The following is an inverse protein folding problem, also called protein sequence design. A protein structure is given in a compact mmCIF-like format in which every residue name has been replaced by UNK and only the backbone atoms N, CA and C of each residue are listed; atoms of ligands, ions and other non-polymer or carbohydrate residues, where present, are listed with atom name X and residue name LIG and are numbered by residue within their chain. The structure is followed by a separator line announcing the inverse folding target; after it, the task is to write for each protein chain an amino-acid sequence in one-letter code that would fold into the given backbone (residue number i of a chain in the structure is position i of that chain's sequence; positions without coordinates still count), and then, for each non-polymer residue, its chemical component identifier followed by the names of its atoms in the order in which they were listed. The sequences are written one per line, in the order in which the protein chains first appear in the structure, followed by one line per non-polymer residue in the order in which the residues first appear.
data_IF_978148323851
#
_entry.id   IF_978148323851
#
_cell.length_a   1.000
_cell.length_b   1.000
_cell.length_c   1.000
_cell.angle_alpha   90.00
_cell.angle_beta   90.00
_cell.angle_gamma   90.00
#
_symmetry.space_group_name_H-M   'P 1'
#
loop_
_entity.id
_entity.type
_entity.pdbx_description
1 polymer ?
#
# COMPACT_ATOMS: atom_id res chain seq x y z
N UNK A 1 32.42 -26.75 -49.68
CA UNK A 1 33.15 -25.45 -48.16
C UNK A 1 32.63 -26.73 -47.85
N UNK A 2 33.72 -27.03 -46.52
CA UNK A 2 33.83 -27.92 -45.39
C UNK A 2 32.29 -28.69 -44.44
N UNK A 3 32.40 -29.78 -44.88
CA UNK A 3 30.79 -29.95 -43.76
C UNK A 3 30.89 -30.09 -42.57
N UNK A 4 32.30 -30.31 -41.64
CA UNK A 4 33.15 -30.06 -40.31
C UNK A 4 32.62 -28.60 -39.49
N UNK A 5 32.77 -27.78 -40.84
CA UNK A 5 33.03 -26.47 -40.27
C UNK A 5 31.38 -25.95 -40.14
N UNK A 6 30.59 -26.37 -41.37
CA UNK A 6 28.90 -26.32 -40.99
C UNK A 6 28.16 -26.97 -39.54
N UNK A 7 28.68 -27.69 -39.48
CA UNK A 7 28.05 -28.10 -38.45
C UNK A 7 28.61 -28.04 -37.38
N UNK A 8 29.82 -27.19 -36.93
CA UNK A 8 29.75 -26.24 -35.80
C UNK A 8 29.33 -25.07 -35.83
N UNK A 9 28.97 -24.12 -36.61
CA UNK A 9 28.12 -23.07 -36.95
C UNK A 9 26.82 -23.26 -36.55
N UNK A 10 26.30 -24.49 -36.83
CA UNK A 10 24.93 -25.11 -36.79
C UNK A 10 25.30 -25.34 -35.40
N UNK A 11 25.33 -26.16 -34.30
CA UNK A 11 25.60 -26.35 -33.29
C UNK A 11 25.39 -25.04 -32.36
N UNK A 12 26.65 -23.97 -32.41
CA UNK A 12 26.80 -22.75 -32.03
C UNK A 12 25.39 -21.97 -32.41
N UNK A 13 24.60 -21.86 -33.32
CA UNK A 13 23.80 -21.50 -33.44
C UNK A 13 22.14 -22.03 -32.47
N UNK A 14 21.99 -23.45 -32.56
CA UNK A 14 21.48 -23.87 -31.79
C UNK A 14 21.70 -23.77 -30.49
N UNK A 15 23.04 -23.55 -29.39
CA UNK A 15 23.13 -23.48 -28.60
C UNK A 15 22.42 -21.67 -27.85
N UNK A 16 22.64 -20.78 -28.67
CA UNK A 16 21.82 -19.23 -29.09
C UNK A 16 20.23 -19.49 -29.41
N UNK A 17 19.71 -20.28 -29.19
CA UNK A 17 18.49 -20.82 -29.35
C UNK A 17 17.83 -20.65 -30.89
N UNK A 18 18.38 -20.79 -31.75
CA UNK A 18 17.99 -20.93 -32.82
C UNK A 18 16.96 -22.30 -33.11
N UNK A 19 15.70 -21.90 -33.31
CA UNK A 19 14.56 -23.10 -33.75
C UNK A 19 14.44 -23.57 -35.12
N UNK A 20 15.21 -24.99 -34.64
CA UNK A 20 15.73 -25.80 -36.00
C UNK A 20 13.90 -26.32 -36.90
N UNK A 21 12.49 -25.63 -36.26
CA UNK A 21 11.63 -26.24 -37.21
C UNK A 21 11.43 -24.63 -37.86
N UNK A 22 12.22 -23.88 -37.93
CA UNK A 22 11.65 -22.59 -38.82
C UNK A 22 12.07 -23.12 -40.47
N UNK A 23 10.91 -22.71 -40.70
CA UNK A 23 10.86 -23.14 -42.52
C UNK A 23 11.83 -21.70 -43.16
N UNK A 24 12.61 -22.19 -44.54
CA UNK A 24 12.81 -21.05 -45.36
C UNK A 24 11.76 -20.91 -46.15
N UNK A 25 12.05 -20.16 -47.65
CA UNK A 25 11.08 -19.64 -48.24
C UNK A 25 10.56 -20.59 -49.38
N UNK A 26 11.17 -22.18 -49.04
CA UNK A 26 10.53 -23.46 -49.92
C UNK A 26 9.08 -23.89 -49.06
N UNK A 27 9.55 -23.29 -48.20
CA UNK A 27 8.88 -24.28 -46.37
C UNK A 27 9.71 -25.07 -46.47
N UNK A 28 11.35 -25.52 -46.57
CA UNK A 28 12.51 -26.54 -46.31
C UNK A 28 12.34 -25.96 -44.70
N UNK A 29 12.40 -26.72 -44.05
CA UNK A 29 13.35 -26.30 -42.32
C UNK A 29 15.06 -27.12 -42.85
N UNK A 30 15.43 -26.96 -41.42
CA UNK A 30 16.71 -27.78 -41.28
C UNK A 30 16.50 -29.07 -41.51
N UNK A 31 15.63 -29.55 -41.11
CA UNK A 31 15.80 -31.30 -41.78
C UNK A 31 15.36 -31.79 -43.00
N UNK A 32 14.53 -30.72 -43.76
CA UNK A 32 14.44 -31.50 -45.18
C UNK A 32 15.83 -30.57 -45.86
N UNK A 33 16.45 -29.81 -45.59
CA UNK A 33 18.08 -28.96 -46.19
C UNK A 33 18.65 -29.65 -45.82
N UNK A 34 18.92 -31.05 -44.65
CA UNK A 34 20.40 -31.73 -44.47
C UNK A 34 19.81 -32.90 -44.97
N UNK A 35 18.86 -33.79 -45.53
CA UNK A 35 18.14 -34.58 -46.20
C UNK A 35 18.45 -34.46 -48.01
N UNK A 36 18.21 -33.33 -48.15
CA UNK A 36 18.77 -32.94 -49.40
C UNK A 36 20.12 -32.70 -50.07
N UNK A 37 20.58 -32.13 -48.98
CA UNK A 37 22.07 -32.47 -49.04
C UNK A 37 23.11 -33.32 -49.17
N UNK A 38 21.78 -34.48 -48.53
CA UNK A 38 22.83 -35.70 -48.36
C UNK A 38 24.16 -35.49 -46.77
N UNK A 39 23.57 -34.49 -45.91
CA UNK A 39 24.23 -33.90 -44.90
C UNK A 39 24.27 -34.68 -43.86
N UNK A 40 24.82 -35.95 -43.75
CA UNK A 40 24.25 -36.76 -42.05
C UNK A 40 24.90 -36.30 -41.23
N UNK A 41 26.30 -35.70 -40.74
CA UNK A 41 26.83 -34.95 -39.67
C UNK A 41 25.54 -34.27 -39.00
N UNK A 42 24.86 -33.66 -39.88
CA UNK A 42 24.15 -32.39 -39.85
C UNK A 42 22.89 -32.91 -39.32
N UNK A 43 22.69 -33.94 -40.47
CA UNK A 43 21.02 -34.53 -39.40
C UNK A 43 20.96 -35.23 -38.94
N UNK A 44 22.06 -36.18 -38.33
CA UNK A 44 22.41 -36.69 -36.77
C UNK A 44 22.32 -35.78 -35.84
N UNK A 45 23.28 -34.70 -35.81
CA UNK A 45 22.93 -33.39 -34.54
C UNK A 45 21.74 -32.76 -34.46
N UNK A 46 21.12 -32.68 -35.36
CA UNK A 46 19.26 -32.51 -35.20
C UNK A 46 18.73 -32.75 -34.86
N UNK A 47 18.82 -34.71 -35.18
CA UNK A 47 17.68 -35.54 -34.63
C UNK A 47 18.16 -35.97 -33.22
N UNK A 48 19.38 -35.75 -32.50
CA UNK A 48 20.06 -36.23 -31.37
C UNK A 48 19.99 -35.49 -30.35
N UNK A 49 20.29 -34.24 -30.43
CA UNK A 49 20.72 -32.95 -29.55
C UNK A 49 19.89 -31.74 -29.41
N UNK A 50 18.68 -31.99 -30.70
CA UNK A 50 17.72 -30.83 -30.65
C UNK A 50 16.43 -31.77 -30.10
N UNK A 51 15.87 -30.65 -29.36
CA UNK A 51 14.11 -31.57 -28.96
C UNK A 51 13.25 -30.71 -30.21
N UNK A 52 13.65 -30.23 -30.80
CA UNK A 52 12.96 -29.54 -31.67
C UNK A 52 12.72 -30.56 -33.23
N UNK A 53 13.61 -31.18 -33.19
CA UNK A 53 13.70 -32.34 -34.04
C UNK A 53 12.68 -32.92 -34.65
N UNK A 54 11.75 -33.48 -34.04
CA UNK A 54 10.43 -33.76 -33.70
C UNK A 54 9.51 -33.35 -34.49
N UNK A 55 9.05 -31.81 -34.38
CA UNK A 55 8.16 -30.92 -34.98
C UNK A 55 8.71 -30.56 -36.49
N UNK A 56 10.25 -30.41 -36.87
CA UNK A 56 10.96 -30.55 -37.75
C UNK A 56 10.70 -31.64 -38.89
N UNK A 57 10.22 -32.81 -38.27
CA UNK A 57 10.16 -33.94 -39.01
C UNK A 57 8.93 -34.11 -39.50
N UNK A 58 7.86 -33.58 -38.70
CA UNK A 58 6.41 -33.73 -38.96
C UNK A 58 5.97 -32.53 -40.29
N UNK A 59 6.09 -31.53 -40.07
CA UNK A 59 6.69 -30.12 -40.78
C UNK A 59 6.29 -30.71 -42.54
N UNK A 60 5.61 -29.80 -43.25
CA UNK A 60 5.68 -30.23 -44.60
C UNK A 60 6.07 -29.05 -45.29
N UNK A 61 6.77 -29.01 -46.49
CA UNK A 61 7.34 -27.78 -47.69
C UNK A 61 6.46 -27.85 -48.14
N UNK A 62 6.66 -26.62 -49.04
CA UNK A 62 5.55 -26.52 -50.47
C UNK A 62 4.98 -27.13 -51.57
N UNK A 63 6.02 -28.11 -51.22
CA UNK A 63 5.58 -29.53 -52.10
C UNK A 63 4.85 -30.52 -51.27
N UNK A 64 4.27 -30.10 -50.10
CA UNK A 64 3.86 -31.12 -49.07
C UNK A 64 4.58 -31.89 -48.76
N UNK A 65 5.97 -32.27 -48.94
CA UNK A 65 6.79 -33.35 -48.42
C UNK A 65 7.56 -33.07 -47.10
N UNK A 66 7.38 -33.82 -46.23
CA UNK A 66 7.91 -34.20 -45.18
C UNK A 66 9.75 -34.60 -45.37
N UNK A 67 10.42 -34.33 -44.23
CA UNK A 67 12.23 -34.54 -44.46
C UNK A 67 12.42 -36.14 -45.27
N UNK A 68 11.22 -36.84 -44.20
CA UNK A 68 11.42 -38.12 -44.11
C UNK A 68 11.30 -38.55 -46.13
N UNK A 69 10.04 -38.08 -46.59
CA UNK A 69 9.91 -38.19 -47.95
C UNK A 69 10.40 -37.33 -48.47
N UNK A 70 11.48 -36.24 -48.19
CA UNK A 70 12.99 -35.63 -48.99
C UNK A 70 14.23 -36.41 -49.34
N UNK A 71 14.29 -37.57 -47.95
CA UNK A 71 15.13 -38.31 -47.67
C UNK A 71 15.15 -39.31 -48.42
N UNK A 72 13.97 -40.02 -49.07
CA UNK A 72 13.43 -41.29 -49.65
C UNK A 72 13.42 -40.60 -50.94
N UNK A 73 13.50 -39.60 -51.27
CA UNK A 73 13.43 -38.70 -52.75
C UNK A 73 14.60 -39.25 -53.27
N UNK A 74 15.73 -38.64 -52.53
CA UNK A 74 17.19 -38.40 -52.55
C UNK A 74 17.94 -39.54 -52.81
N UNK A 75 17.20 -40.89 -51.89
CA UNK A 75 17.92 -42.56 -51.66
C UNK A 75 17.47 -42.58 -53.08
N UNK A 76 16.42 -42.52 -53.74
CA UNK A 76 15.57 -43.32 -54.86
C UNK A 76 16.18 -42.99 -55.71
N UNK A 77 16.59 -41.54 -55.80
CA UNK A 77 16.86 -41.10 -57.51
C UNK A 77 18.66 -41.05 -56.94
N UNK A 78 19.33 -41.51 -56.02
CA UNK A 78 20.91 -41.65 -55.96
C UNK A 78 21.43 -42.27 -54.74
N UNK A 79 21.01 -44.14 -54.93
CA UNK A 79 21.36 -44.86 -53.67
C UNK A 79 22.78 -45.02 -53.50
N UNK A 80 23.01 -44.51 -51.73
CA UNK A 80 24.20 -44.22 -51.28
C UNK A 80 24.47 -44.89 -49.77
N UNK A 81 25.30 -44.92 -49.10
CA UNK A 81 25.42 -45.50 -47.93
C UNK A 81 24.95 -44.14 -47.19
N UNK A 82 25.50 -43.05 -47.49
CA UNK A 82 24.91 -41.88 -47.04
C UNK A 82 23.59 -41.34 -47.08
N UNK A 83 22.59 -41.76 -48.21
CA UNK A 83 21.16 -41.39 -48.29
C UNK A 83 19.92 -42.63 -47.77
N UNK A 84 21.09 -43.54 -48.05
CA UNK A 84 19.67 -45.22 -46.76
C UNK A 84 20.61 -44.61 -45.26
N UNK A 85 21.41 -44.30 -44.57
CA UNK A 85 21.43 -43.91 -43.39
C UNK A 85 21.00 -42.93 -42.94
N UNK A 86 20.99 -41.67 -43.78
CA UNK A 86 19.61 -40.77 -43.68
C UNK A 86 18.36 -40.75 -43.21
N UNK A 87 17.59 -41.80 -44.22
CA UNK A 87 16.69 -42.32 -44.10
C UNK A 87 15.92 -43.92 -43.08
N UNK A 88 17.02 -44.13 -42.94
CA UNK A 88 16.92 -44.80 -41.49
C UNK A 88 16.96 -44.15 -40.58
N UNK A 89 17.62 -43.17 -40.43
CA UNK A 89 17.26 -42.57 -39.41
C UNK A 89 16.16 -41.78 -39.17
N UNK A 90 15.96 -41.40 -39.98
CA UNK A 90 14.50 -40.56 -39.79
C UNK A 90 13.55 -41.43 -39.73
N UNK A 91 13.17 -42.25 -40.47
CA UNK A 91 12.64 -43.70 -40.48
C UNK A 91 12.33 -44.17 -38.45
N UNK A 92 13.67 -44.13 -37.86
CA UNK A 92 13.59 -44.42 -36.64
C UNK A 92 12.54 -43.64 -35.95
N UNK A 93 13.50 -42.26 -36.04
CA UNK A 93 12.75 -41.28 -35.23
C UNK A 93 10.92 -41.01 -35.44
N UNK A 94 10.95 -41.40 -36.60
CA UNK A 94 9.65 -40.85 -37.18
C UNK A 94 8.61 -42.15 -36.61
N UNK A 95 9.31 -43.16 -35.94
CA UNK A 95 7.89 -44.40 -35.69
C UNK A 95 7.83 -43.82 -34.21
N UNK A 96 9.20 -43.59 -33.46
CA UNK A 96 9.26 -43.12 -32.21
C UNK A 96 8.64 -41.47 -31.79
N UNK A 97 8.07 -41.02 -32.98
CA UNK A 97 7.76 -38.95 -33.21
C UNK A 97 6.46 -38.97 -32.38
N UNK A 98 5.85 -40.05 -31.92
CA UNK A 98 4.48 -40.07 -31.62
C UNK A 98 4.56 -39.85 -29.91
N UNK A 99 4.97 -40.81 -29.18
CA UNK A 99 5.55 -40.61 -28.21
C UNK A 99 6.51 -39.27 -27.32
N UNK A 100 7.30 -39.00 -28.00
CA UNK A 100 8.18 -38.10 -27.72
C UNK A 100 7.17 -36.24 -27.98
N UNK A 101 6.27 -36.39 -29.06
CA UNK A 101 5.03 -35.46 -28.96
C UNK A 101 4.67 -35.13 -27.92
N UNK A 102 3.60 -36.30 -27.86
CA UNK A 102 2.81 -36.68 -26.51
C UNK A 102 3.76 -35.78 -25.15
N UNK A 103 4.99 -36.40 -24.78
CA UNK A 103 5.99 -35.31 -23.44
C UNK A 103 6.02 -34.16 -23.78
N UNK A 104 6.27 -33.58 -24.73
CA UNK A 104 6.56 -32.40 -25.04
C UNK A 104 5.30 -31.53 -25.10
N UNK A 105 4.12 -31.76 -25.59
CA UNK A 105 2.97 -31.42 -25.72
C UNK A 105 2.09 -31.19 -23.86
N UNK A 106 2.53 -32.46 -23.11
CA UNK A 106 1.85 -31.93 -21.95
C UNK A 106 2.94 -31.04 -21.20
N UNK A 107 4.16 -31.68 -21.08
CA UNK A 107 5.17 -30.13 -20.75
C UNK A 107 4.48 -28.75 -20.92
N UNK A 108 4.55 -28.58 -22.33
CA UNK A 108 3.68 -27.12 -22.53
C UNK A 108 2.53 -26.87 -21.76
N UNK A 109 1.69 -28.10 -21.91
CA UNK A 109 0.41 -27.66 -21.42
C UNK A 109 0.62 -27.46 -19.70
N UNK A 110 1.25 -28.25 -19.21
CA UNK A 110 1.72 -28.33 -17.76
C UNK A 110 2.29 -26.61 -17.04
N UNK A 111 3.47 -25.87 -18.55
CA UNK A 111 3.90 -24.64 -18.09
C UNK A 111 2.83 -23.96 -18.29
N UNK A 112 1.68 -23.90 -19.28
CA UNK A 112 1.01 -23.03 -19.28
C UNK A 112 0.04 -23.03 -18.32
N UNK A 113 -0.42 -24.32 -17.50
CA UNK A 113 -1.55 -24.13 -16.37
C UNK A 113 -0.58 -23.67 -14.97
N UNK A 114 0.75 -24.24 -15.03
CA UNK A 114 1.51 -23.32 -13.89
C UNK A 114 1.53 -21.92 -13.90
N UNK A 115 1.49 -21.10 -15.29
CA UNK A 115 1.49 -20.07 -15.46
C UNK A 115 0.35 -19.42 -15.44
N UNK A 116 -0.82 -19.80 -15.75
CA UNK A 116 -1.87 -19.17 -15.42
C UNK A 116 -2.11 -19.10 -13.88
N UNK A 117 -1.90 -20.33 -12.90
CA UNK A 117 -2.06 -20.45 -11.54
C UNK A 117 -1.22 -19.61 -10.77
N UNK A 118 0.04 -19.26 -11.43
CA UNK A 118 0.68 -18.52 -10.92
C UNK A 118 0.33 -17.01 -11.42
N UNK A 119 -0.20 -16.29 -12.52
CA UNK A 119 -0.86 -15.27 -12.77
C UNK A 119 -2.24 -14.91 -11.73
N UNK A 120 -2.95 -15.86 -12.02
CA UNK A 120 -4.00 -15.69 -10.87
C UNK A 120 -4.01 -15.34 -9.64
N UNK A 121 -2.78 -15.89 -8.85
CA UNK A 121 -2.46 -15.60 -7.56
C UNK A 121 -1.56 -14.51 -7.37
N UNK A 122 -0.87 -13.95 -8.35
CA UNK A 122 -0.76 -12.44 -8.04
C UNK A 122 -1.86 -11.64 -8.31
N UNK A 123 -2.82 -11.77 -9.14
CA UNK A 123 -4.29 -11.29 -8.92
C UNK A 123 -4.87 -10.83 -7.86
N UNK A 124 -5.17 -12.35 -7.36
CA UNK A 124 -5.53 -12.71 -6.05
C UNK A 124 -5.47 -11.54 -4.62
N UNK A 125 -3.85 -11.67 -4.72
CA UNK A 125 -2.66 -11.39 -3.41
C UNK A 125 -2.93 -9.61 -3.95
N UNK A 126 -2.59 -9.08 -4.96
CA UNK A 126 -3.25 -8.03 -5.16
C UNK A 126 -4.38 -7.03 -4.93
N UNK A 127 -5.46 -7.83 -5.43
CA UNK A 127 -6.84 -7.38 -4.70
C UNK A 127 -7.06 -7.73 -3.52
N UNK A 128 -6.13 -8.62 -2.87
CA UNK A 128 -6.54 -8.84 -1.07
C UNK A 128 -5.61 -7.81 -0.70
N UNK A 129 -4.48 -7.22 -1.04
CA UNK A 129 -3.73 -5.96 -0.38
C UNK A 129 -4.86 -4.60 -0.71
N UNK A 130 -5.15 -4.35 -1.77
CA UNK A 130 -5.98 -3.22 -2.12
C UNK A 130 -6.63 -3.20 -1.26
N UNK A 131 -7.87 -4.18 -0.65
CA UNK A 131 -8.96 -4.36 0.06
C UNK A 131 -8.23 -4.04 1.46
N UNK A 132 -7.39 -4.65 1.77
CA UNK A 132 -7.07 -4.51 3.07
C UNK A 132 -6.61 -2.94 3.57
N UNK A 133 -5.93 -2.42 2.39
CA UNK A 133 -5.33 -1.01 2.05
C UNK A 133 -6.87 0.33 2.42
N UNK A 134 -7.83 -0.41 1.87
CA UNK A 134 -9.56 0.29 2.15
C UNK A 134 -9.12 0.63 3.33
N UNK A 135 -9.43 -0.48 3.56
CA UNK A 135 -10.44 -0.76 5.00
C UNK A 135 -9.31 -0.46 5.84
N UNK A 136 -8.11 -0.14 6.00
CA UNK A 136 -7.35 0.16 7.01
C UNK A 136 -7.46 1.62 7.04
N UNK A 137 -7.59 2.38 6.12
CA UNK A 137 -7.70 3.64 5.63
C UNK A 137 -9.58 4.16 6.23
N UNK A 138 -10.73 3.12 6.05
CA UNK A 138 -11.88 3.57 6.59
C UNK A 138 -11.46 3.31 7.85
N UNK A 139 -11.24 2.24 8.20
CA UNK A 139 -10.59 2.55 10.11
C UNK A 139 -10.44 3.42 10.92
N UNK A 140 -9.08 4.00 10.00
CA UNK A 140 -8.40 5.20 10.77
C UNK A 140 -9.47 6.35 10.47
N UNK A 141 -9.77 6.64 9.26
CA UNK A 141 -11.00 7.42 9.53
C UNK A 141 -11.93 7.31 10.38
N UNK A 142 -12.63 6.46 10.68
CA UNK A 142 -13.79 6.03 11.70
C UNK A 142 -12.93 6.56 12.99
N UNK A 143 -11.87 5.87 13.49
CA UNK A 143 -11.12 6.29 14.87
C UNK A 143 -10.66 7.88 15.03
N UNK A 144 -10.44 8.31 13.91
CA UNK A 144 -10.26 9.47 13.73
C UNK A 144 -11.58 10.55 14.24
N UNK A 145 -12.57 10.45 13.67
CA UNK A 145 -14.18 11.09 14.04
C UNK A 145 -14.23 10.80 14.89
N UNK A 146 -14.15 9.62 15.90
CA UNK A 146 -14.87 9.07 16.82
C UNK A 146 -14.16 9.80 18.01
N UNK A 147 -12.51 9.78 17.80
CA UNK A 147 -11.55 10.54 18.15
C UNK A 147 -12.25 12.27 19.02
N UNK A 148 -12.84 13.05 17.48
CA UNK A 148 -12.60 14.35 17.58
C UNK A 148 -14.57 14.38 18.33
N UNK A 149 -14.67 13.40 17.47
CA UNK A 149 -16.55 13.37 18.55
C UNK A 149 -16.35 13.58 20.08
N UNK A 150 -15.53 12.85 20.71
CA UNK A 150 -15.27 12.38 21.84
C UNK A 150 -14.31 13.88 22.83
N UNK A 151 -13.48 14.52 22.14
CA UNK A 151 -13.34 15.46 21.86
C UNK A 151 -14.14 16.58 22.29
N UNK A 152 -14.95 17.04 21.39
CA UNK A 152 -15.76 18.03 21.41
C UNK A 152 -16.98 17.59 22.75
N UNK A 153 -17.38 16.82 22.37
CA UNK A 153 -18.05 16.06 23.72
C UNK A 153 -17.39 16.33 25.47
N UNK A 154 -16.20 16.50 25.30
CA UNK A 154 -15.18 16.69 26.43
C UNK A 154 -15.10 18.38 26.42
N UNK A 155 -15.26 19.05 25.77
CA UNK A 155 -15.15 20.41 25.49
C UNK A 155 -16.17 21.00 25.74
N UNK A 156 -17.41 20.16 25.48
CA UNK A 156 -18.61 20.81 25.87
C UNK A 156 -19.16 20.44 26.98
N UNK A 157 -18.31 19.36 27.70
CA UNK A 157 -18.78 19.15 29.28
C UNK A 157 -18.09 20.29 30.08
N UNK A 158 -16.74 20.28 29.71
CA UNK A 158 -15.93 21.65 30.60
C UNK A 158 -16.55 22.77 30.22
N UNK A 159 -16.98 23.35 28.92
CA UNK A 159 -17.93 24.26 29.06
C UNK A 159 -18.74 24.60 30.02
N UNK A 160 -19.67 23.44 30.01
CA UNK A 160 -20.95 23.74 31.16
C UNK A 160 -20.18 24.08 32.63
N UNK A 161 -18.76 22.93 33.11
CA UNK A 161 -18.96 22.83 34.77
C UNK A 161 -18.04 24.23 35.00
N UNK A 162 -17.58 24.58 33.96
CA UNK A 162 -16.93 26.09 34.03
C UNK A 162 -18.43 27.22 34.46
N UNK A 163 -19.09 27.06 33.48
CA UNK A 163 -20.03 28.33 32.96
C UNK A 163 -21.27 27.82 34.81
N UNK A 164 -21.24 27.17 35.05
CA UNK A 164 -22.26 26.56 36.46
C UNK A 164 -21.21 26.65 37.67
N UNK A 165 -19.94 26.68 37.64
CA UNK A 165 -19.32 26.80 39.11
C UNK A 165 -18.69 28.39 38.84
N UNK A 166 -18.79 29.12 37.16
CA UNK A 166 -18.60 30.74 37.59
C UNK A 166 -19.96 30.95 38.02
N UNK A 167 -20.54 31.24 37.57
CA UNK A 167 -22.06 31.84 38.45
C UNK A 167 -22.34 31.11 39.65
N UNK A 168 -22.46 29.90 40.11
CA UNK A 168 -22.00 29.27 41.56
C UNK A 168 -21.00 30.38 42.44
N UNK A 169 -19.88 30.53 41.78
CA UNK A 169 -18.90 31.56 42.50
C UNK A 169 -19.53 33.13 42.31
N UNK A 170 -20.20 33.38 41.71
CA UNK A 170 -20.82 34.84 41.55
C UNK A 170 -21.74 34.86 42.60
N UNK A 171 -22.54 34.18 43.05
CA UNK A 171 -24.08 33.51 43.50
C UNK A 171 -23.20 33.81 45.50
N UNK A 172 -21.92 32.72 45.10
CA UNK A 172 -21.32 32.92 46.94
C UNK A 172 -20.78 34.21 47.15
N UNK A 173 -19.97 34.75 46.45
CA UNK A 173 -19.06 35.88 46.32
C UNK A 173 -20.41 37.08 46.37
N UNK A 174 -21.80 36.98 45.92
CA UNK A 174 -22.75 38.10 46.24
C UNK A 174 -23.08 38.20 47.71
N UNK A 175 -23.51 36.74 48.46
CA UNK A 175 -24.31 36.69 49.19
C UNK A 175 -23.26 37.08 50.67
N UNK A 176 -21.90 36.64 49.82
CA UNK A 176 -21.04 36.61 51.15
C UNK A 176 -20.41 38.53 51.30
N UNK A 177 -20.97 39.15 50.10
CA UNK A 177 -20.74 41.04 49.86
C UNK A 177 -21.95 41.33 51.23
N UNK A 178 -23.39 40.82 51.58
CA UNK A 178 -24.11 41.40 51.60
C UNK A 178 -24.13 41.08 53.73
N UNK A 179 -23.38 40.27 53.84
CA UNK A 179 -22.85 39.65 55.27
C UNK A 179 -22.32 40.85 56.12
N UNK A 180 -22.41 40.93 57.38
CA UNK A 180 -21.60 41.97 58.15
C UNK A 180 -20.05 41.82 57.89
N UNK A 181 -19.47 40.77 57.52
CA UNK A 181 -17.92 40.73 57.03
C UNK A 181 -17.72 41.12 55.78
N UNK A 182 -18.52 41.22 54.68
CA UNK A 182 -18.29 41.70 53.44
C UNK A 182 -18.69 43.26 53.53
N UNK A 183 -19.15 43.71 53.86
CA UNK A 183 -19.59 44.94 53.97
C UNK A 183 -18.78 45.80 54.88
N UNK A 184 -17.93 45.24 56.11
CA UNK A 184 -16.83 45.84 56.46
C UNK A 184 -15.37 45.88 55.28
N UNK A 185 -14.99 44.77 54.66
CA UNK A 185 -14.07 44.48 53.89
C UNK A 185 -14.27 45.43 52.89
N UNK A 186 -15.48 45.57 52.27
CA UNK A 186 -15.71 46.43 51.16
C UNK A 186 -15.48 48.20 51.18
N UNK A 187 -15.67 48.67 53.14
CA UNK A 187 -15.36 49.95 53.64
C UNK A 187 -13.76 50.31 53.98
N UNK A 188 -12.84 49.18 53.95
CA UNK A 188 -12.05 48.85 54.50
C UNK A 188 -11.28 49.01 53.29
N UNK A 189 -11.76 48.56 51.97
CA UNK A 189 -10.61 49.03 50.27
C UNK A 189 -11.34 49.97 49.55
N UNK A 190 -12.49 50.33 50.13
CA UNK A 190 -13.14 51.84 49.34
C UNK A 190 -12.16 52.42 49.13
N UNK A 191 -11.31 53.27 50.00
CA UNK A 191 -10.12 54.45 50.01
C UNK A 191 -9.34 53.97 48.75
N UNK A 192 -8.61 53.16 48.61
CA UNK A 192 -7.83 52.61 47.32
C UNK A 192 -8.23 52.54 45.68
N UNK A 193 -9.97 52.29 45.84
CA UNK A 193 -10.38 52.48 44.80
C UNK A 193 -10.82 54.09 44.65
N UNK A 194 -11.46 54.61 45.32
CA UNK A 194 -11.74 55.87 45.16
C UNK A 194 -10.34 56.95 44.63
N UNK A 195 -9.04 56.15 45.34
CA UNK A 195 -8.31 56.94 44.45
C UNK A 195 -7.56 56.21 43.27
N UNK A 196 -7.83 55.28 42.85
CA UNK A 196 -7.45 54.49 41.53
C UNK A 196 -8.76 55.21 40.29
N UNK A 197 -10.10 55.71 41.00
CA UNK A 197 -10.71 56.31 39.96
C UNK A 197 -10.67 57.74 39.91
N UNK A 198 -10.36 58.69 40.75
CA UNK A 198 -9.49 59.74 40.85
C UNK A 198 -8.19 59.72 39.53
N UNK A 199 -7.66 58.44 39.67
CA UNK A 199 -6.77 58.86 38.53
C UNK A 199 -6.86 58.52 37.42
N UNK A 200 -7.87 57.94 37.10
CA UNK A 200 -9.09 57.35 35.57
C UNK A 200 -9.54 58.74 35.45
N UNK A 201 -10.26 59.55 36.46
CA UNK A 201 -11.04 60.67 35.71
C UNK A 201 -9.95 61.77 35.66
N UNK A 202 -8.75 61.82 36.08
CA UNK A 202 -7.00 62.73 35.62
C UNK A 202 -7.26 62.43 34.55
N UNK A 203 -6.95 61.28 34.16
CA UNK A 203 -6.46 60.96 32.66
C UNK A 203 -7.45 60.85 31.75
N UNK A 204 -8.17 61.33 31.86
CA UNK A 204 -9.94 61.19 30.96
C UNK A 204 -10.21 60.19 30.51
N UNK A 205 -9.85 58.66 30.95
CA UNK A 205 -10.31 57.87 30.73
C UNK A 205 -12.00 57.22 31.22
N UNK A 206 -12.26 57.95 32.38
CA UNK A 206 -13.76 57.90 32.55
C UNK A 206 -14.42 58.91 33.31
N UNK A 207 -15.86 59.34 33.15
CA UNK A 207 -16.30 60.59 33.56
C UNK A 207 -16.44 60.89 34.81
N UNK A 208 -16.28 62.14 35.83
CA UNK A 208 -16.48 61.91 37.02
C UNK A 208 -17.73 61.92 37.74
N UNK A 209 -17.52 60.84 38.63
CA UNK A 209 -18.99 59.74 39.09
C UNK A 209 -19.55 60.93 40.53
N UNK A 210 -20.97 60.98 40.02
CA UNK A 210 -21.86 61.60 40.45
C UNK A 210 -21.47 61.73 41.79
N UNK A 211 -21.53 60.32 42.87
CA UNK A 211 -20.89 60.03 44.04
C UNK A 211 -19.53 58.81 44.02
N UNK A 212 -19.03 59.74 44.07
CA UNK A 212 -17.39 58.99 44.18
C UNK A 212 -17.29 57.83 44.98
N UNK A 213 -17.93 57.51 46.29
CA UNK A 213 -18.11 56.62 46.82
C UNK A 213 -18.77 55.54 46.85
N UNK A 214 -20.12 55.99 46.21
CA UNK A 214 -20.76 54.67 45.95
C UNK A 214 -20.15 54.08 44.46
N UNK A 215 -19.63 54.78 43.86
CA UNK A 215 -19.06 54.43 42.67
C UNK A 215 -18.05 53.40 43.22
N UNK A 216 -16.91 53.97 43.83
CA UNK A 216 -15.66 53.16 44.73
C UNK A 216 -16.16 51.57 45.02
N UNK A 217 -16.92 52.05 45.98
CA UNK A 217 -18.08 50.69 46.50
C UNK A 217 -18.25 49.81 45.58
N UNK A 218 -18.87 49.79 44.70
CA UNK A 218 -19.43 49.16 43.40
C UNK A 218 -18.53 48.40 42.75
N UNK A 219 -17.34 49.41 42.19
CA UNK A 219 -16.28 48.65 41.72
C UNK A 219 -15.56 47.74 42.22
N UNK A 220 -15.51 47.91 43.89
CA UNK A 220 -14.64 46.95 44.82
C UNK A 220 -15.73 45.75 44.83
N UNK A 221 -16.66 46.06 44.75
CA UNK A 221 -17.74 44.91 45.04
C UNK A 221 -17.15 43.53 43.31
N UNK A 222 -17.35 44.60 42.31
CA UNK A 222 -17.68 44.10 41.37
C UNK A 222 -15.93 43.25 40.84
N UNK A 223 -14.69 44.23 41.28
CA UNK A 223 -13.90 42.76 40.92
C UNK A 223 -13.67 41.96 42.21
N UNK A 224 -14.14 42.23 42.90
CA UNK A 224 -14.17 41.28 43.98
C UNK A 224 -14.79 39.61 43.33
N UNK A 225 -16.38 39.96 43.23
CA UNK A 225 -16.78 39.31 42.06
C UNK A 225 -16.39 38.53 41.29
N UNK A 226 -15.48 39.09 39.90
CA UNK A 226 -15.19 39.00 39.01
C UNK A 226 -13.73 37.90 39.31
N UNK A 227 -12.36 38.69 40.36
CA UNK A 227 -11.89 37.81 41.13
C UNK A 227 -12.27 36.34 41.50
N UNK A 228 -13.29 35.92 42.35
CA UNK A 228 -13.75 34.98 42.73
C UNK A 228 -14.72 33.60 42.07
N UNK A 229 -15.10 34.23 40.40
CA UNK A 229 -15.23 33.65 39.38
C UNK A 229 -14.31 33.50 38.57
N UNK A 230 -13.24 34.16 38.37
CA UNK A 230 -11.75 33.89 37.87
C UNK A 230 -10.99 32.70 38.34
N UNK A 231 -10.81 32.91 39.44
CA UNK A 231 -10.33 31.57 40.45
C UNK A 231 -10.87 30.10 40.89
N UNK A 232 -12.39 30.23 40.56
CA UNK A 232 -13.03 28.85 40.50
C UNK A 232 -13.31 28.59 39.07
N UNK A 233 -13.52 29.49 38.02
CA UNK A 233 -13.03 28.68 37.07
C UNK A 233 -11.91 28.18 36.67
N UNK A 234 -10.82 28.91 36.94
CA UNK A 234 -9.07 28.33 37.04
C UNK A 234 -8.84 26.82 37.53
N UNK A 235 -9.75 27.03 38.90
CA UNK A 235 -9.40 25.81 39.81
C UNK A 235 -10.46 24.87 39.40
N UNK A 236 -11.90 24.77 38.54
CA UNK A 236 -12.31 24.02 38.17
C UNK A 236 -11.45 23.19 37.02
N UNK A 237 -10.99 24.39 35.97
CA UNK A 237 -10.62 24.16 34.85
C UNK A 237 -9.19 23.17 35.00
N UNK A 238 -8.46 23.30 36.33
CA UNK A 238 -7.07 22.79 36.50
C UNK A 238 -8.25 20.88 37.18
N UNK A 239 -8.74 21.06 37.72
CA UNK A 239 -9.32 19.53 38.08
C UNK A 239 -9.99 19.08 37.00
N UNK A 240 -10.80 19.65 36.19
CA UNK A 240 -11.06 19.06 34.81
C UNK A 240 -10.47 18.43 34.26
N UNK A 241 -9.26 19.14 34.15
CA UNK A 241 -8.23 18.37 33.07
C UNK A 241 -7.35 17.46 33.36
N UNK A 242 -7.72 17.05 35.23
CA UNK A 242 -6.87 15.47 35.70
C UNK A 242 -7.82 14.53 35.64
N UNK A 243 -9.37 15.06 35.55
CA UNK A 243 -10.29 13.91 35.38
C UNK A 243 -10.89 13.21 34.04
N UNK A 244 -10.71 14.10 33.72
CA UNK A 244 -11.08 14.11 31.70
C UNK A 244 -9.58 14.29 31.33
N UNK A 245 -8.94 13.88 31.03
CA UNK A 245 -7.70 14.32 30.05
C UNK A 245 -7.85 14.42 28.98
N UNK A 246 -7.01 15.43 27.92
CA UNK A 246 -7.34 15.21 26.49
C UNK A 246 -6.56 14.18 26.00
N UNK A 247 -7.52 14.22 24.77
CA UNK A 247 -6.94 12.54 24.21
C UNK A 247 -5.82 13.08 23.22
N UNK A 248 -4.96 14.16 22.90
CA UNK A 248 -3.59 14.62 22.55
C UNK A 248 -2.42 14.18 24.04
N UNK A 249 -2.79 13.97 25.41
CA UNK A 249 -2.61 14.05 26.50
C UNK A 249 -0.97 12.71 26.57
N UNK A 250 -0.19 13.47 26.72
CA UNK A 250 1.06 12.29 26.89
C UNK A 250 0.79 11.34 27.63
N UNK A 251 -0.68 11.27 28.99
CA UNK A 251 -0.59 10.49 29.07
C UNK A 251 -1.62 9.08 28.78
N UNK A 252 -2.49 9.62 27.74
CA UNK A 252 -2.91 9.18 26.71
C UNK A 252 -2.36 8.61 25.64
N UNK A 253 -0.76 8.96 25.21
CA UNK A 253 -0.56 8.62 24.11
C UNK A 253 0.61 7.62 24.67
N UNK A 254 0.96 7.42 26.21
CA UNK A 254 1.37 6.43 26.71
C UNK A 254 0.74 5.26 26.93
N UNK A 255 -0.50 5.06 26.92
CA UNK A 255 -1.98 4.45 26.92
C UNK A 255 -1.69 3.45 25.69
N UNK A 256 -1.91 4.33 24.71
CA UNK A 256 -1.77 4.53 23.21
C UNK A 256 -0.68 3.62 22.65
N UNK A 257 0.21 3.51 23.09
CA UNK A 257 1.39 2.95 23.31
C UNK A 257 1.64 1.64 23.74
N UNK A 258 1.21 1.63 25.09
CA UNK A 258 0.49 0.07 25.68
C UNK A 258 -0.14 -0.91 24.97
N UNK A 259 -1.48 0.11 24.40
CA UNK A 259 -2.31 -0.99 23.67
C UNK A 259 -1.93 -1.91 22.68
N UNK A 260 -0.93 -0.60 21.80
CA UNK A 260 -0.29 -1.22 20.64
C UNK A 260 0.89 -1.89 20.55
N UNK A 261 1.82 -1.77 21.68
CA UNK A 261 2.74 -2.93 22.31
C UNK A 261 2.24 -4.28 22.98
N UNK A 262 1.17 -3.97 23.35
CA UNK A 262 0.90 -5.18 24.04
C UNK A 262 -0.13 -6.22 23.41
N UNK A 263 -0.37 -5.97 22.50
CA UNK A 263 -0.86 -6.99 21.21
C UNK A 263 0.04 -8.15 20.52
N UNK A 264 1.29 -7.49 20.89
CA UNK A 264 2.39 -8.68 20.14
C UNK A 264 2.80 -9.58 21.41
N UNK A 265 2.10 -10.29 22.18
CA UNK A 265 2.54 -11.93 22.85
C UNK A 265 1.57 -13.12 22.38
#
# INVERSE_FOLDING_TARGET
GDVNAKLKILQLLVQFGAVVEHQDCHGDNALHWSARMQALPTTRFLIQDTDAAVYALISENHKRQKPLDVAKLARDAKPSMVTSAIFDLLSRVHRDCNVRLKIQYGKKLRLHAEAEARARRVDDVTHAADSARMLCHSADQMWTMALEAAECVRNDMEAKVLDEGGKDAVGRARVWLETKEGKAWVKKEAPDAIEAIKSLVHKGVVPKPRDLKKAAAVRVMEEYVLGQETNMRDLIKKKFGREHPAFESRDVEYYKRVVHNGGAR
#
